data_IF_652512263309
#
_entry.id   IF_652512263309
#
_cell.length_a   1.000
_cell.length_b   1.000
_cell.length_c   1.000
_cell.angle_alpha   90.00
_cell.angle_beta   90.00
_cell.angle_gamma   90.00
#
_symmetry.space_group_name_H-M   'P 1'
#
loop_
_entity.id
_entity.type
_entity.pdbx_description
1 polymer ?
#
# COMPACT_ATOMS: atom_id res chain seq x y z
N UNK A 1 6.41 21.07 10.68
CA UNK A 1 6.29 20.31 8.94
C UNK A 1 4.88 20.13 8.79
N UNK A 2 4.05 19.17 8.58
CA UNK A 2 2.72 18.72 8.55
C UNK A 2 1.58 19.45 9.14
N UNK A 3 2.03 19.44 10.51
CA UNK A 3 0.85 20.27 11.79
C UNK A 3 0.52 21.58 11.38
N UNK A 4 1.82 22.36 11.13
CA UNK A 4 1.88 23.58 10.58
C UNK A 4 1.10 24.35 9.43
N UNK A 5 1.40 23.19 8.69
CA UNK A 5 0.85 23.43 6.82
C UNK A 5 -0.74 22.68 6.82
N UNK A 6 -1.14 22.12 8.35
CA UNK A 6 -2.79 21.82 8.36
C UNK A 6 -3.49 23.34 8.95
N UNK A 7 -2.72 23.82 10.06
CA UNK A 7 -2.64 24.99 10.35
C UNK A 7 -3.42 26.47 9.39
N UNK A 8 -2.54 26.58 8.12
CA UNK A 8 -2.48 27.25 7.37
C UNK A 8 -3.32 27.48 6.09
N UNK A 9 -4.13 26.19 5.93
CA UNK A 9 -4.50 26.19 4.97
C UNK A 9 -3.65 26.05 3.30
N UNK A 10 -2.57 25.92 3.47
CA UNK A 10 -1.42 25.80 2.54
C UNK A 10 -1.42 24.43 1.90
N UNK A 11 -2.81 24.22 0.49
CA UNK A 11 -2.87 23.04 0.74
C UNK A 11 -1.28 22.55 -0.53
N UNK A 12 -0.76 23.55 -1.26
CA UNK A 12 0.78 23.06 -1.62
C UNK A 12 1.43 22.52 -1.03
N UNK A 13 1.26 23.35 0.44
CA UNK A 13 2.59 22.81 1.54
C UNK A 13 2.22 21.68 2.11
N UNK A 14 0.99 20.86 2.25
CA UNK A 14 0.66 20.11 2.40
C UNK A 14 0.65 19.24 1.51
N UNK A 15 0.65 19.30 -0.10
CA UNK A 15 0.81 18.31 -0.93
C UNK A 15 2.04 17.96 -0.66
N UNK A 16 3.18 19.29 -0.63
CA UNK A 16 4.53 18.35 -0.71
C UNK A 16 4.40 17.53 0.49
N UNK A 17 4.32 17.72 1.39
CA UNK A 17 4.91 17.27 3.06
C UNK A 17 4.29 15.98 2.49
N UNK A 18 3.04 15.34 1.81
CA UNK A 18 2.49 14.13 1.59
C UNK A 18 3.18 13.45 0.92
N UNK A 19 3.76 14.36 -0.31
CA UNK A 19 4.89 13.60 -1.04
C UNK A 19 5.74 12.95 -0.65
N UNK A 20 6.50 13.86 0.47
CA UNK A 20 7.74 13.37 0.90
C UNK A 20 7.84 12.28 1.83
N UNK A 21 6.04 11.94 2.51
CA UNK A 21 6.31 10.59 3.52
C UNK A 21 5.96 9.60 2.45
N UNK A 22 5.58 9.65 0.89
CA UNK A 22 5.35 8.53 -0.24
C UNK A 22 6.87 8.14 -0.96
N UNK A 23 7.83 9.47 -0.99
CA UNK A 23 9.14 9.22 -1.62
C UNK A 23 9.81 8.25 -0.05
N UNK A 24 9.64 8.36 1.04
CA UNK A 24 10.36 7.95 1.59
C UNK A 24 9.64 6.64 2.00
N UNK A 25 8.54 6.08 1.54
CA UNK A 25 8.00 4.84 1.85
C UNK A 25 8.16 3.90 0.45
N UNK A 26 8.23 4.70 -0.50
CA UNK A 26 8.58 4.11 -2.14
C UNK A 26 9.92 3.42 -1.67
N UNK A 27 10.97 4.19 -1.37
CA UNK A 27 12.45 4.09 -1.20
C UNK A 27 12.82 3.09 -0.08
N UNK A 28 11.95 2.96 0.47
CA UNK A 28 11.82 1.73 2.24
C UNK A 28 11.40 0.32 1.35
N UNK A 29 10.22 0.49 0.73
CA UNK A 29 9.98 -0.70 -0.26
C UNK A 29 11.00 -1.05 -1.64
N UNK A 30 11.37 -0.94 -2.38
CA UNK A 30 12.72 -0.45 -2.96
C UNK A 30 13.60 -1.10 -2.60
N UNK A 31 14.06 -0.66 -1.36
CA UNK A 31 15.15 -1.15 -0.88
C UNK A 31 15.27 -2.42 0.35
N UNK A 32 13.66 -2.88 0.36
CA UNK A 32 13.04 -4.27 0.12
C UNK A 32 12.82 -5.22 -0.42
N UNK A 33 12.89 -4.70 -1.94
CA UNK A 33 12.75 -5.53 -2.97
C UNK A 33 11.02 -5.65 -3.08
N UNK A 34 10.30 -4.70 -2.68
CA UNK A 34 8.83 -4.49 -2.87
C UNK A 34 8.28 -3.91 -4.14
N UNK A 35 7.37 -4.65 -5.01
CA UNK A 35 6.45 -4.06 -5.99
C UNK A 35 5.67 -3.47 -4.74
N UNK A 36 5.72 -2.19 -4.41
CA UNK A 36 4.62 -1.58 -3.78
C UNK A 36 3.10 -1.88 -4.26
N UNK A 37 2.93 -1.38 -5.45
CA UNK A 37 1.60 -1.11 -6.35
C UNK A 37 0.52 -2.27 -6.26
N UNK A 38 1.05 -3.56 -6.60
CA UNK A 38 0.13 -5.01 -6.04
C UNK A 38 -0.13 -5.09 -4.93
N UNK A 39 0.75 -4.25 -4.10
CA UNK A 39 0.74 -4.41 -2.69
C UNK A 39 -0.44 -3.81 -2.04
N UNK A 40 -0.34 -2.23 -2.48
CA UNK A 40 -1.05 -1.72 -2.46
C UNK A 40 -2.86 -1.64 -2.73
N UNK A 41 -2.70 -2.01 -3.91
CA UNK A 41 -4.11 -2.51 -4.63
C UNK A 41 -5.02 -3.63 -4.10
N UNK A 42 -4.06 -4.58 -3.35
CA UNK A 42 -4.27 -5.47 -2.76
C UNK A 42 -5.67 -4.80 -1.12
N UNK A 43 -4.66 -4.04 -0.25
CA UNK A 43 -4.62 -3.45 0.86
C UNK A 43 -6.25 -1.99 0.42
N UNK A 44 -6.06 -2.10 -1.31
CA UNK A 44 -7.28 -0.90 -0.78
C UNK A 44 -8.62 -1.83 -1.33
N UNK A 45 -8.82 -3.00 -1.99
CA UNK A 45 -9.59 -4.11 -2.04
C UNK A 45 -9.64 -4.21 -1.33
N UNK A 46 -9.30 -4.85 -0.16
CA UNK A 46 -9.72 -5.27 1.48
C UNK A 46 -10.18 -4.44 2.37
N UNK A 47 -9.21 -3.25 2.35
CA UNK A 47 -10.43 -1.81 2.81
C UNK A 47 -11.69 -1.38 2.11
N UNK A 48 -11.77 -1.45 1.08
CA UNK A 48 -13.32 -1.29 0.27
C UNK A 48 -14.42 -2.40 0.84
N UNK A 49 -13.61 -3.79 0.76
CA UNK A 49 -14.60 -4.78 2.00
C UNK A 49 -14.71 -4.31 3.07
N UNK A 50 -14.72 -3.22 4.04
CA UNK A 50 -14.67 -2.80 5.04
C UNK A 50 -15.70 -1.97 5.32
N UNK A 51 -16.07 -1.47 4.00
CA UNK A 51 -17.53 -0.27 3.53
C UNK A 51 -18.71 -1.08 4.27
N UNK A 52 -19.51 -0.22 5.25
CA UNK A 52 -21.13 -0.54 5.19
C UNK A 52 -20.35 -1.57 6.74
N UNK A 53 -19.56 -1.41 7.28
CA UNK A 53 -19.57 -1.95 9.02
C UNK A 53 -20.04 -1.56 9.77
N UNK A 54 -20.77 -1.78 10.57
CA UNK A 54 -21.70 -0.70 11.82
C UNK A 54 -20.91 -1.46 13.05
N UNK A 55 -21.44 -0.30 14.26
CA UNK A 55 -20.84 0.07 15.62
C UNK A 55 -22.41 -0.62 16.31
N UNK A 56 -22.17 -1.87 16.88
CA UNK A 56 -23.02 -2.19 17.88
C UNK A 56 -23.33 -1.27 18.58
N UNK A 57 -24.45 -1.50 19.98
CA UNK A 57 -24.64 -0.67 20.90
C UNK A 57 -23.70 -0.73 22.33
N UNK A 58 -23.07 -2.35 22.27
CA UNK A 58 -21.84 -2.35 22.87
C UNK A 58 -20.58 -2.22 23.04
N UNK A 59 -20.60 -0.84 21.55
CA UNK A 59 -19.46 -0.90 21.14
C UNK A 59 -18.44 -0.94 20.28
N UNK A 60 -18.91 -2.66 20.31
CA UNK A 60 -18.02 -3.32 19.10
C UNK A 60 -18.69 -2.96 17.58
N UNK A 61 -17.42 -3.05 16.73
CA UNK A 61 -17.23 -2.91 15.24
C UNK A 61 -17.24 -4.18 14.76
N UNK A 62 -18.65 -4.28 14.23
CA UNK A 62 -19.10 -5.60 13.36
C UNK A 62 -18.79 -4.86 12.04
N UNK A 63 -17.66 -6.32 10.98
CA UNK A 63 -17.41 -5.93 9.85
C UNK A 63 -19.19 -6.52 9.10
N UNK A 64 -19.11 -5.78 7.73
CA UNK A 64 -19.71 -6.48 7.22
C UNK A 64 -19.52 -8.12 6.31
N UNK A 65 -20.58 -8.48 6.04
CA UNK A 65 -20.99 -10.02 5.61
C UNK A 65 -19.38 -10.20 4.71
N UNK A 66 -19.52 -9.07 3.80
CA UNK A 66 -18.67 -8.82 2.42
C UNK A 66 -17.32 -8.89 2.88
N UNK A 67 -17.00 -8.58 3.99
CA UNK A 67 -15.53 -8.32 4.15
C UNK A 67 -14.52 -9.34 4.22
N UNK A 68 -13.45 -9.07 3.43
CA UNK A 68 -12.24 -10.10 2.41
C UNK A 68 -11.04 -9.24 3.38
N UNK A 69 -10.14 -10.17 4.15
CA UNK A 69 -8.83 -9.66 4.76
C UNK A 69 -7.58 -9.52 3.49
N UNK A 70 -6.78 -8.25 3.62
CA UNK A 70 -6.07 -8.41 2.35
C UNK A 70 -4.61 -9.86 2.31
N UNK A 71 -4.77 -9.90 1.23
CA UNK A 71 -3.70 -11.36 1.16
C UNK A 71 -2.45 -11.11 0.54
N UNK A 72 -1.35 -10.69 0.99
CA UNK A 72 -0.11 -10.29 0.90
C UNK A 72 0.70 -11.52 0.43
N UNK A 73 0.95 -12.51 1.05
CA UNK A 73 1.75 -14.04 0.87
C UNK A 73 1.77 -14.24 -1.12
N UNK A 74 0.85 -14.12 -1.51
CA UNK A 74 1.02 -14.69 -2.85
C UNK A 74 1.53 -13.59 -4.08
N UNK A 75 1.34 -12.21 -3.48
CA UNK A 75 1.43 -11.16 -4.33
C UNK A 75 3.06 -10.94 -4.10
N UNK A 76 3.58 -11.28 -2.68
CA UNK A 76 5.12 -11.43 -2.63
C UNK A 76 5.85 -12.23 -3.11
N UNK A 77 5.05 -13.49 -3.27
CA UNK A 77 5.69 -14.88 -3.73
C UNK A 77 5.99 -14.63 -5.37
N UNK A 78 4.66 -14.51 -5.96
CA UNK A 78 4.89 -13.63 -7.64
C UNK A 78 5.94 -12.60 -7.83
N UNK A 79 6.83 -11.80 -7.25
CA UNK A 79 8.02 -10.46 -7.31
C UNK A 79 8.93 -11.33 -6.81
N UNK A 80 9.29 -12.63 -6.18
CA UNK A 80 10.17 -13.50 -5.96
C UNK A 80 10.20 -14.21 -7.70
N UNK A 81 9.14 -14.91 -7.64
CA UNK A 81 9.92 -15.33 -9.33
C UNK A 81 9.76 -14.75 -10.34
N UNK A 82 9.73 -13.61 -10.38
CA UNK A 82 10.28 -12.74 -11.58
C UNK A 82 11.86 -12.29 -11.97
N UNK A 83 12.90 -12.88 -10.75
CA UNK A 83 13.88 -12.59 -11.09
C UNK A 83 14.69 -13.48 -11.87
N UNK A 84 14.48 -14.91 -12.18
CA UNK A 84 14.86 -15.65 -12.66
C UNK A 84 15.03 -15.49 -14.21
N UNK A 85 13.92 -14.69 -15.06
CA UNK A 85 14.16 -14.89 -16.53
C UNK A 85 15.32 -13.73 -17.20
N UNK A 86 15.68 -12.54 -16.51
CA UNK A 86 16.36 -11.83 -16.87
C UNK A 86 17.77 -12.07 -17.26
N UNK A 87 18.53 -13.09 -16.72
CA UNK A 87 19.94 -13.62 -16.61
C UNK A 87 20.35 -14.45 -17.80
N UNK A 88 19.33 -15.03 -18.61
CA UNK A 88 19.31 -16.15 -19.97
C UNK A 88 19.73 -15.44 -21.35
N UNK A 89 19.76 -14.20 -21.48
CA UNK A 89 19.78 -13.73 -22.98
C UNK A 89 20.76 -13.04 -23.56
N UNK A 90 22.30 -12.32 -22.14
CA UNK A 90 23.46 -12.16 -22.51
C UNK A 90 24.47 -13.09 -23.01
N UNK A 91 24.05 -14.27 -22.67
CA UNK A 91 24.93 -15.40 -23.15
C UNK A 91 25.04 -16.19 -24.32
N UNK A 92 24.67 -15.45 -25.60
CA UNK A 92 25.24 -16.67 -26.89
C UNK A 92 26.02 -15.72 -27.85
N UNK A 93 26.91 -16.19 -28.35
CA UNK A 93 27.71 -15.37 -29.55
C UNK A 93 27.26 -14.89 -30.94
#
# INVERSE_FOLDING_TARGET
ELKVALGQQDLAAVAKELADLLYVVYGTAVSCGIDLEPVFREVHRSNMSKVGGHKRADGKWVKPPGYSPARIQPILAAQGDSVTDGVSQSGRS
#
